data_IF_537155048725
#
_entry.id   IF_537155048725
#
_cell.length_a   1.000
_cell.length_b   1.000
_cell.length_c   1.000
_cell.angle_alpha   90.00
_cell.angle_beta   90.00
_cell.angle_gamma   90.00
#
_symmetry.space_group_name_H-M   'P 1'
#
loop_
_entity.id
_entity.type
_entity.pdbx_description
1 polymer ?
#
# COMPACT_ATOMS: atom_id res chain seq x y z
N UNK A 1 -4.17 -20.00 -12.23
CA UNK A 1 -4.47 -19.13 -10.69
C UNK A 1 -5.83 -18.99 -10.25
N UNK A 2 -6.21 -18.58 -8.94
CA UNK A 2 -7.28 -17.98 -8.93
C UNK A 2 -7.64 -16.90 -9.23
N UNK A 3 -6.83 -15.91 -9.66
CA UNK A 3 -7.43 -14.74 -10.22
C UNK A 3 -7.58 -14.94 -11.49
N UNK A 4 -7.00 -15.48 -12.35
CA UNK A 4 -7.56 -15.68 -13.97
C UNK A 4 -8.78 -16.61 -14.27
N UNK A 5 -9.50 -17.49 -13.37
CA UNK A 5 -10.33 -17.98 -13.05
C UNK A 5 -11.54 -16.99 -13.04
N UNK A 6 -11.16 -15.61 -12.09
CA UNK A 6 -12.10 -14.66 -11.97
C UNK A 6 -12.76 -14.08 -12.89
N UNK A 7 -14.47 -14.16 -12.82
CA UNK A 7 -14.88 -13.27 -13.60
C UNK A 7 -15.22 -11.96 -13.48
N UNK A 8 -14.51 -11.01 -12.06
CA UNK A 8 -14.73 -10.02 -11.67
C UNK A 8 -13.98 -9.03 -12.43
N UNK A 9 -13.98 -7.96 -12.63
CA UNK A 9 -12.61 -6.77 -13.39
C UNK A 9 -12.19 -6.60 -12.08
N UNK A 10 -12.28 -6.92 -10.71
CA UNK A 10 -11.76 -5.89 -9.32
C UNK A 10 -11.69 -7.31 -8.69
N UNK A 11 -10.79 -7.37 -8.18
CA UNK A 11 -9.90 -8.25 -7.25
C UNK A 11 -9.66 -7.78 -5.81
N UNK A 12 -10.31 -8.31 -4.55
CA UNK A 12 -9.65 -7.79 -3.33
C UNK A 12 -8.69 -9.12 -2.65
N UNK A 13 -7.51 -8.81 -2.62
CA UNK A 13 -6.32 -9.51 -1.95
C UNK A 13 -5.82 -9.69 -0.51
N UNK A 14 -6.86 -10.56 0.40
CA UNK A 14 -6.87 -10.48 1.97
C UNK A 14 -5.97 -11.92 1.82
N UNK A 15 -5.10 -11.70 3.33
CA UNK A 15 -4.59 -12.40 3.88
C UNK A 15 -5.49 -12.67 5.07
N UNK A 16 -5.23 -14.28 5.83
CA UNK A 16 -6.60 -14.74 6.34
C UNK A 16 -6.34 -14.52 8.20
N UNK A 17 -5.20 -13.67 8.17
CA UNK A 17 -5.07 -12.86 9.58
C UNK A 17 -5.60 -11.35 9.97
N UNK A 18 -6.01 -10.85 8.67
CA UNK A 18 -6.69 -9.74 8.54
C UNK A 18 -8.10 -8.95 9.27
N UNK A 19 -8.26 -9.51 10.30
CA UNK A 19 -9.91 -8.97 10.99
C UNK A 19 -10.66 -7.43 10.22
N UNK A 20 -11.48 -7.75 10.08
CA UNK A 20 -12.73 -6.73 9.50
C UNK A 20 -12.54 -5.75 11.05
N UNK A 21 -12.25 -4.70 11.03
CA UNK A 21 -12.57 -3.98 12.38
C UNK A 21 -13.80 -2.14 12.35
N UNK A 22 -13.82 -2.46 10.91
CA UNK A 22 -14.69 -1.14 10.86
C UNK A 22 -16.33 -1.59 10.34
N UNK A 23 -17.04 -0.62 10.42
CA UNK A 23 -18.54 -0.79 10.65
C UNK A 23 -18.90 -1.37 9.25
N UNK A 24 -20.25 -2.12 9.21
CA UNK A 24 -20.44 -2.46 7.68
C UNK A 24 -21.04 -1.16 6.87
N UNK A 25 -21.53 0.08 7.12
CA UNK A 25 -21.43 1.38 6.67
C UNK A 25 -20.29 1.96 6.28
N UNK A 26 -19.35 1.84 7.06
CA UNK A 26 -17.95 2.44 6.55
C UNK A 26 -17.21 1.38 5.65
N UNK A 27 -17.44 0.38 5.78
CA UNK A 27 -17.05 -0.72 4.75
C UNK A 27 -17.54 -0.70 3.43
N UNK A 28 -18.65 -0.55 3.46
CA UNK A 28 -19.47 0.05 2.20
C UNK A 28 -19.01 1.13 1.46
N UNK A 29 -18.78 2.06 2.33
CA UNK A 29 -18.37 3.37 1.36
C UNK A 29 -16.79 3.42 0.87
N UNK A 30 -16.02 3.01 2.18
CA UNK A 30 -14.73 2.52 1.61
C UNK A 30 -14.57 1.46 0.69
N UNK A 31 -15.34 0.65 0.11
CA UNK A 31 -15.53 -0.48 -1.06
C UNK A 31 -16.10 0.39 -1.95
N UNK A 32 -16.68 1.31 -2.37
CA UNK A 32 -16.91 2.50 -2.98
C UNK A 32 -16.37 3.23 -3.64
N UNK A 33 -15.30 4.19 -2.61
CA UNK A 33 -13.94 4.97 -3.20
C UNK A 33 -12.95 4.12 -3.72
N UNK A 34 -13.09 2.51 -3.28
CA UNK A 34 -11.85 2.18 -3.80
C UNK A 34 -12.04 2.15 -5.57
N UNK A 35 -13.78 0.92 -5.48
CA UNK A 35 -14.73 1.05 -6.77
C UNK A 35 -14.36 1.58 -7.88
N UNK A 36 -14.52 2.76 -7.34
CA UNK A 36 -14.44 4.41 -8.36
C UNK A 36 -13.15 4.58 -9.00
N UNK A 37 -12.64 4.73 -8.07
CA UNK A 37 -11.22 5.21 -8.21
C UNK A 37 -10.25 4.55 -8.70
N UNK A 38 -10.92 2.76 -8.73
CA UNK A 38 -9.84 1.84 -9.78
C UNK A 38 -10.58 2.44 -10.97
N UNK A 39 -12.02 2.07 -11.30
CA UNK A 39 -12.23 2.12 -12.44
C UNK A 39 -12.20 3.26 -13.29
N UNK A 40 -12.06 4.49 -12.63
CA UNK A 40 -11.83 5.95 -13.16
C UNK A 40 -10.20 5.77 -13.17
N UNK A 41 -9.15 4.47 -13.32
CA UNK A 41 -7.99 4.90 -13.34
C UNK A 41 -7.13 6.10 -12.69
N UNK A 42 -8.09 6.08 -11.65
CA UNK A 42 -7.11 7.48 -10.60
C UNK A 42 -6.02 6.60 -9.78
N UNK A 43 -6.36 5.37 -9.45
CA UNK A 43 -5.21 4.47 -9.01
C UNK A 43 -5.41 3.28 -9.67
N UNK A 44 -3.88 2.68 -9.47
CA UNK A 44 -3.85 1.45 -9.63
C UNK A 44 -4.02 0.12 -8.60
N UNK A 45 -3.85 0.92 -7.64
CA UNK A 45 -3.78 -0.54 -5.72
C UNK A 45 -4.52 0.50 -5.03
N UNK A 46 -5.57 0.10 -4.53
CA UNK A 46 -6.12 0.92 -2.98
C UNK A 46 -6.06 -0.11 -1.87
N UNK A 47 -5.68 0.79 -0.89
CA UNK A 47 -5.29 -0.32 0.23
C UNK A 47 -6.33 -0.57 1.18
N UNK A 48 -6.64 -1.16 2.45
CA UNK A 48 -7.55 -1.54 3.38
C UNK A 48 -7.12 -1.74 4.76
N UNK A 49 -5.63 -1.78 4.73
CA UNK A 49 -4.93 -1.50 6.22
C UNK A 49 -5.26 -0.78 6.79
N UNK A 50 -5.91 -0.55 8.09
CA UNK A 50 -6.31 0.37 8.92
C UNK A 50 -5.19 1.67 9.10
N UNK A 51 -5.48 2.66 8.83
CA UNK A 51 -4.73 3.76 9.01
C UNK A 51 -4.24 3.89 10.92
N UNK A 52 -5.44 3.87 11.93
CA UNK A 52 -5.06 4.36 12.92
C UNK A 52 -4.86 2.86 13.70
N UNK A 53 -5.21 1.91 13.29
CA UNK A 53 -5.16 0.54 13.99
C UNK A 53 -4.45 -0.29 13.29
N UNK A 54 -3.02 -0.10 12.60
CA UNK A 54 -3.10 -1.10 11.52
C UNK A 54 -2.00 -2.49 11.77
N UNK A 55 -2.28 -2.54 13.38
CA UNK A 55 -2.40 -4.24 14.12
C UNK A 55 -0.76 -4.39 13.87
N UNK A 56 -0.36 -5.74 14.20
CA UNK A 56 1.08 -6.26 14.40
C UNK A 56 1.96 -6.22 13.85
N UNK A 57 3.31 -6.02 13.41
CA UNK A 57 4.24 -6.06 13.14
C UNK A 57 3.97 -4.82 11.27
N UNK A 58 3.15 -4.06 11.82
CA UNK A 58 3.08 -2.68 11.24
C UNK A 58 4.53 -1.96 11.01
N UNK A 59 5.18 -2.29 9.81
CA UNK A 59 6.47 -2.11 9.12
C UNK A 59 6.99 -0.51 8.99
N UNK A 60 5.73 0.08 8.13
CA UNK A 60 5.52 1.03 7.02
C UNK A 60 5.91 2.59 8.44
N UNK A 61 4.80 2.36 9.56
CA UNK A 61 5.59 3.14 11.01
C UNK A 61 6.54 3.41 11.07
N UNK A 62 7.24 1.97 11.06
CA UNK A 62 8.46 1.79 11.72
C UNK A 62 9.59 2.62 10.63
N UNK A 63 9.62 1.90 9.59
CA UNK A 63 10.37 2.51 8.87
C UNK A 63 10.00 4.17 8.12
N UNK A 64 9.10 4.91 8.06
CA UNK A 64 9.08 6.45 8.47
C UNK A 64 9.53 7.05 9.56
N UNK A 65 9.19 6.51 10.60
CA UNK A 65 9.98 7.17 11.58
C UNK A 65 11.04 7.56 12.15
N UNK A 66 11.73 6.05 11.21
CA UNK A 66 13.22 5.99 10.96
C UNK A 66 13.94 7.18 10.70
N UNK A 67 13.03 8.04 9.98
CA UNK A 67 13.17 9.46 8.57
C UNK A 67 12.80 10.44 9.09
N UNK A 68 11.62 10.39 9.94
CA UNK A 68 11.12 11.70 10.00
C UNK A 68 10.30 11.39 11.74
N UNK A 69 11.32 11.25 12.35
CA UNK A 69 11.03 11.23 13.46
C UNK A 69 11.59 12.50 13.91
N UNK A 70 11.40 13.49 15.17
CA UNK A 70 11.89 14.52 15.27
C UNK A 70 13.66 14.41 16.19
N UNK A 71 14.19 14.15 15.59
CA UNK A 71 15.61 13.66 15.92
C UNK A 71 16.58 14.00 15.09
N UNK A 72 17.82 14.34 15.55
CA UNK A 72 19.31 14.74 15.04
C UNK A 72 19.55 13.42 14.15
N UNK A 73 19.28 12.34 14.49
CA UNK A 73 19.56 11.22 13.95
C UNK A 73 19.08 10.93 12.87
N UNK A 74 17.44 11.19 12.88
CA UNK A 74 16.56 11.21 11.55
C UNK A 74 16.90 12.18 10.88
N UNK A 75 17.36 13.25 11.02
CA UNK A 75 17.62 14.40 9.98
C UNK A 75 19.44 13.82 9.08
N UNK A 76 19.92 13.42 10.27
CA UNK A 76 20.98 13.13 9.79
C UNK A 76 21.05 11.61 8.37
N UNK A 77 20.20 10.84 8.47
CA UNK A 77 19.67 9.63 8.17
C UNK A 77 19.02 10.30 6.54
N UNK A 78 18.23 11.55 6.64
CA UNK A 78 17.39 11.81 5.63
C UNK A 78 18.86 12.55 4.46
N UNK A 79 19.80 13.50 5.23
CA UNK A 79 20.76 13.97 4.21
C UNK A 79 21.50 12.64 3.63
N UNK A 80 22.10 12.15 4.38
CA UNK A 80 22.88 10.67 3.90
C UNK A 80 21.84 9.76 3.20
N UNK A 81 20.71 9.63 3.06
CA UNK A 81 20.47 8.69 2.20
C UNK A 81 18.90 9.48 1.82
N UNK A 82 18.58 10.33 0.83
CA UNK A 82 17.65 11.72 0.20
C UNK A 82 16.46 10.02 -0.18
N UNK A 83 17.41 9.19 -1.40
CA UNK A 83 16.44 8.35 -2.02
C UNK A 83 15.97 7.45 -1.40
N UNK A 84 16.28 7.32 0.06
CA UNK A 84 15.55 6.17 0.81
C UNK A 84 14.72 7.07 1.86
N UNK A 85 14.91 8.12 2.23
CA UNK A 85 13.71 8.82 2.89
C UNK A 85 12.67 9.47 1.61
N UNK A 86 12.66 9.56 0.67
CA UNK A 86 11.38 9.76 -0.60
C UNK A 86 10.77 8.55 -0.53
N UNK A 87 11.05 7.40 -0.16
CA UNK A 87 10.16 6.26 -0.47
C UNK A 87 9.01 5.85 0.62
N UNK A 88 9.77 6.71 1.95
CA UNK A 88 8.76 6.47 3.35
C UNK A 88 7.92 7.47 2.81
N UNK A 89 7.89 8.41 2.34
CA UNK A 89 6.72 9.50 3.17
C UNK A 89 5.43 9.16 2.67
N UNK A 90 5.20 8.16 2.15
CA UNK A 90 3.63 7.85 1.71
C UNK A 90 3.50 7.07 3.12
N UNK A 91 4.43 5.94 3.86
CA UNK A 91 3.93 5.34 5.02
C UNK A 91 3.83 6.53 5.96
N UNK A 92 3.79 7.90 5.85
CA UNK A 92 3.40 8.92 7.07
C UNK A 92 1.46 8.56 7.25
N UNK A 93 1.28 8.21 5.78
CA UNK A 93 -0.51 7.64 6.49
C UNK A 93 -0.60 6.97 7.78
N UNK A 94 -0.03 6.29 8.16
CA UNK A 94 -0.25 5.39 9.38
C UNK A 94 0.46 6.06 10.77
N UNK A 95 0.87 7.14 10.58
CA UNK A 95 1.62 8.07 11.43
C UNK A 95 1.17 9.42 11.71
N UNK A 96 0.29 10.03 10.74
CA UNK A 96 0.11 11.39 10.64
C UNK A 96 -1.63 11.24 10.27
N UNK A 97 -2.25 12.15 11.36
CA UNK A 97 -3.43 12.35 11.12
C UNK A 97 -4.00 13.22 9.67
N UNK A 98 -3.24 13.74 9.37
CA UNK A 98 -3.00 14.84 7.96
C UNK A 98 -1.77 14.95 7.27
N UNK A 99 -1.23 13.90 6.50
CA UNK A 99 -0.03 13.80 6.01
C UNK A 99 -0.07 14.52 5.08
N UNK A 100 -1.13 14.69 4.50
CA UNK A 100 -0.81 15.86 3.02
C UNK A 100 -0.84 17.40 3.42
N UNK A 101 -1.01 17.29 4.52
CA UNK A 101 -0.61 18.82 4.67
C UNK A 101 1.37 19.18 5.10
N UNK A 102 1.70 17.78 5.15
CA UNK A 102 3.23 18.11 5.65
C UNK A 102 4.06 17.32 4.45
N UNK A 103 3.30 16.81 3.22
CA UNK A 103 3.97 16.11 2.35
C UNK A 103 3.01 16.27 1.40
N UNK A 104 3.63 17.53 0.26
CA UNK A 104 2.98 17.38 -1.03
C UNK A 104 2.70 16.03 -2.04
N UNK A 105 3.82 14.93 -1.67
CA UNK A 105 3.65 13.93 -2.30
C UNK A 105 1.99 13.20 -2.17
N UNK A 106 1.67 13.41 -1.41
CA UNK A 106 0.33 13.12 -0.72
C UNK A 106 -0.94 13.51 -1.30
N UNK A 107 -1.52 13.36 -1.84
CA UNK A 107 -3.22 14.33 -2.25
C UNK A 107 -4.23 13.43 -1.68
N UNK A 108 -4.76 14.53 -1.06
CA UNK A 108 -5.85 14.17 -0.40
C UNK A 108 -6.71 14.42 -1.50
N UNK A 109 -8.30 13.45 -1.73
CA UNK A 109 -8.88 14.03 -2.52
C UNK A 109 -10.23 14.54 -2.14
N UNK A 110 -11.33 14.40 -2.67
CA UNK A 110 -12.42 15.23 -2.28
C UNK A 110 -13.53 13.99 -1.17
N UNK A 111 -13.10 12.80 -1.54
CA UNK A 111 -13.65 12.27 -0.60
C UNK A 111 -13.14 11.57 0.38
N UNK A 112 -11.89 12.18 0.67
CA UNK A 112 -10.77 11.86 2.22
C UNK A 112 -10.12 11.50 2.18
N UNK A 113 -10.06 10.37 0.82
CA UNK A 113 -8.89 9.27 1.11
C UNK A 113 -7.80 9.82 0.07
N UNK A 114 -6.38 9.16 0.44
CA UNK A 114 -5.44 9.84 -0.22
C UNK A 114 -4.74 8.91 -1.14
N UNK A 115 -4.27 9.54 -2.34
CA UNK A 115 -3.29 8.95 -3.49
C UNK A 115 -2.17 9.47 -3.17
N UNK A 116 -1.65 8.65 -3.45
CA UNK A 116 -0.17 8.55 -3.33
C UNK A 116 1.11 8.30 -4.60
N UNK A 117 1.78 8.45 -5.07
CA UNK A 117 2.81 7.52 -6.07
C UNK A 117 3.43 6.51 -5.59
N UNK A 118 3.30 5.35 -6.32
CA UNK A 118 4.42 4.29 -5.66
C UNK A 118 5.38 4.23 -5.36
N UNK A 119 6.04 5.59 -6.05
CA UNK A 119 7.37 6.14 -6.38
C UNK A 119 7.70 6.37 -4.37
N UNK A 120 6.76 6.69 -3.55
CA UNK A 120 6.78 7.31 -2.27
C UNK A 120 6.34 6.27 -1.16
N UNK A 121 5.79 4.90 -1.79
CA UNK A 121 5.15 4.47 -0.29
C UNK A 121 5.74 3.00 -0.66
N UNK A 122 5.75 2.24 0.23
CA UNK A 122 6.32 0.75 0.00
C UNK A 122 5.13 -0.07 -0.16
N UNK A 123 5.20 -1.31 -1.07
CA UNK A 123 3.96 -2.32 -1.24
C UNK A 123 4.26 -3.14 -0.39
N UNK A 124 3.06 -3.47 -0.59
CA UNK A 124 2.47 -4.51 0.91
C UNK A 124 1.19 -5.02 -0.03
N UNK A 125 1.08 -6.69 0.11
CA UNK A 125 0.19 -7.73 -0.61
C UNK A 125 -1.09 -7.50 0.52
N UNK A 126 -1.02 -6.95 1.90
CA UNK A 126 -1.94 -6.96 2.61
C UNK A 126 -3.11 -6.25 2.27
N UNK A 127 -4.62 -6.70 2.31
CA UNK A 127 -5.97 -5.91 1.80
C UNK A 127 -5.75 -5.08 0.93
N UNK A 128 -5.32 -5.33 -0.06
CA UNK A 128 -5.49 -4.48 -1.46
C UNK A 128 -6.53 -4.61 -2.13
N UNK A 129 -7.61 -4.17 -3.19
CA UNK A 129 -8.06 -4.04 -3.79
C UNK A 129 -7.04 -3.38 -4.84
N UNK A 130 -7.68 -4.10 -6.52
CA UNK A 130 -7.22 -3.78 -7.62
C UNK A 130 -7.58 -4.34 -8.94
N UNK A 131 -7.40 -3.82 -10.13
CA UNK A 131 -8.10 -4.37 -10.87
C UNK A 131 -7.30 -5.81 -11.67
N UNK A 132 -8.28 -6.55 -11.55
CA UNK A 132 -7.87 -8.12 -12.12
C UNK A 132 -6.54 -7.79 -13.53
N UNK A 133 -7.33 -7.08 -14.59
CA UNK A 133 -5.80 -7.02 -15.93
C UNK A 133 -4.46 -6.17 -15.54
N UNK A 134 -4.84 -5.64 -14.51
CA UNK A 134 -3.64 -4.91 -14.12
C UNK A 134 -3.20 -5.59 -13.04
N UNK A 135 -3.18 -6.54 -12.12
CA UNK A 135 -2.77 -7.37 -11.08
C UNK A 135 -1.74 -8.92 -12.10
N UNK A 136 -3.05 -8.85 -13.20
CA UNK A 136 -2.42 -10.24 -14.14
C UNK A 136 -1.39 -9.79 -15.01
N UNK A 137 -1.34 -9.12 -15.74
CA UNK A 137 -0.03 -7.79 -16.55
C UNK A 137 0.87 -7.31 -15.76
N UNK A 138 0.81 -6.71 -15.17
CA UNK A 138 1.66 -5.49 -14.24
C UNK A 138 2.67 -6.63 -12.86
N UNK A 139 1.47 -7.05 -12.15
CA UNK A 139 2.15 -7.53 -10.79
C UNK A 139 2.56 -8.95 -10.76
N UNK A 140 1.75 -10.00 -11.24
CA UNK A 140 1.75 -11.19 -11.62
C UNK A 140 2.98 -11.72 -12.88
N UNK A 141 2.64 -10.87 -13.67
CA UNK A 141 3.52 -11.10 -14.82
C UNK A 141 5.25 -10.65 -14.70
N UNK A 142 4.98 -9.80 -14.05
CA UNK A 142 6.45 -9.14 -13.44
C UNK A 142 6.89 -10.46 -12.39
N UNK A 143 6.32 -10.66 -11.21
CA UNK A 143 6.89 -11.47 -10.32
C UNK A 143 7.32 -12.99 -11.04
N UNK A 144 6.71 -13.04 -11.97
CA UNK A 144 6.79 -14.67 -12.64
C UNK A 144 7.86 -14.52 -13.22
N UNK A 145 8.70 -13.52 -13.54
CA UNK A 145 9.99 -13.24 -14.53
C UNK A 145 10.82 -12.77 -13.93
N UNK A 146 10.89 -12.51 -12.76
CA UNK A 146 12.01 -12.10 -11.79
C UNK A 146 11.13 -13.14 -9.90
N UNK A 147 11.48 -14.09 -10.19
CA UNK A 147 11.51 -15.11 -8.81
C UNK A 147 12.09 -14.20 -7.92
N UNK A 148 11.74 -14.11 -6.99
CA UNK A 148 12.31 -13.85 -5.71
C UNK A 148 13.51 -14.71 -5.10
N UNK A 149 14.52 -14.70 -4.86
CA UNK A 149 15.27 -15.63 -4.11
C UNK A 149 14.88 -15.77 -2.66
N UNK A 150 13.72 -14.88 -2.06
CA UNK A 150 13.57 -14.80 -0.84
C UNK A 150 12.02 -15.73 -1.16
N UNK A 151 12.14 -16.54 -0.24
CA UNK A 151 10.07 -17.31 0.12
C UNK A 151 9.70 -17.20 1.17
N UNK A 152 8.34 -17.02 1.17
CA UNK A 152 7.02 -17.22 2.15
C UNK A 152 6.50 -18.31 2.12
N UNK A 153 6.31 -19.21 3.00
CA UNK A 153 5.33 -20.49 2.36
C UNK A 153 5.62 -21.11 1.54
N UNK A 154 6.97 -21.29 1.39
CA UNK A 154 7.38 -22.25 0.02
C UNK A 154 7.17 -21.34 -1.14
N UNK A 155 6.53 -20.09 -1.94
CA UNK A 155 6.56 -19.25 -3.02
C UNK A 155 7.55 -18.21 -2.77
N UNK A 156 8.10 -17.93 -3.78
CA UNK A 156 8.64 -16.58 -4.39
C UNK A 156 7.50 -15.25 -3.62
N UNK A 157 8.36 -14.53 -2.82
CA UNK A 157 8.39 -13.31 -2.44
C UNK A 157 8.00 -11.92 -3.21
N UNK A 158 6.74 -12.30 -3.90
CA UNK A 158 6.52 -10.83 -4.80
C UNK A 158 6.63 -9.74 -4.03
N UNK A 159 6.30 -9.67 -2.35
CA UNK A 159 6.66 -7.96 -1.69
C UNK A 159 7.84 -7.84 -1.87
N UNK A 160 9.24 -8.19 -1.96
CA UNK A 160 10.38 -7.92 -1.97
C UNK A 160 10.61 -7.44 -3.48
N UNK A 161 9.92 -8.07 -4.35
CA UNK A 161 10.79 -7.56 -5.75
C UNK A 161 9.98 -6.33 -5.91
N UNK A 162 8.54 -6.32 -5.60
CA UNK A 162 7.81 -5.13 -6.20
C UNK A 162 8.20 -3.45 -5.12
N UNK A 163 8.96 -4.14 -4.00
CA UNK A 163 10.03 -2.50 -3.30
C UNK A 163 10.93 -2.54 -3.94
N UNK A 164 11.49 -3.20 -5.16
CA UNK A 164 12.72 -2.94 -6.31
C UNK A 164 12.29 -1.70 -6.95
N UNK A 165 13.01 -0.99 -7.68
CA UNK A 165 13.35 0.12 -8.41
C UNK A 165 12.06 -0.03 -9.85
N UNK A 166 11.32 -1.39 -10.37
CA UNK A 166 10.93 -1.61 -10.92
C UNK A 166 9.70 -0.49 -10.88
N UNK A 167 8.94 -0.74 -9.53
CA UNK A 167 7.46 -0.30 -9.17
C UNK A 167 7.04 1.26 -8.98
N UNK A 168 9.05 1.67 -8.61
CA UNK A 168 9.25 2.93 -8.32
C UNK A 168 8.45 4.02 -9.48
N UNK A 169 9.55 3.20 -10.69
CA UNK A 169 9.82 3.88 -12.37
C UNK A 169 8.46 3.64 -13.01
N UNK A 170 7.56 2.56 -12.06
CA UNK A 170 6.38 2.35 -12.96
C UNK A 170 4.80 3.88 -13.52
N UNK A 171 5.19 4.86 -12.38
CA UNK A 171 4.47 5.85 -12.31
C UNK A 171 2.49 5.23 -11.88
N UNK A 172 2.73 4.15 -11.06
CA UNK A 172 1.91 3.46 -10.43
C UNK A 172 1.28 4.66 -9.46
N UNK A 173 0.01 4.26 -9.07
CA UNK A 173 -0.42 5.45 -8.04
C UNK A 173 -1.03 3.98 -7.00
N UNK A 174 -1.04 4.76 -5.75
CA UNK A 174 -1.73 4.17 -4.50
C UNK A 174 -2.58 5.00 -4.14
N UNK A 175 -3.69 4.49 -3.61
CA UNK A 175 -5.43 4.67 -3.19
C UNK A 175 -5.34 4.32 -1.38
N UNK A 176 -5.55 4.74 -0.91
CA UNK A 176 -5.89 5.00 1.07
C UNK A 176 -6.50 5.35 1.51
N UNK A 177 -7.52 4.69 2.07
CA UNK A 177 -8.96 5.36 2.78
C UNK A 177 -8.31 5.24 4.21
N UNK A 178 -9.35 5.31 5.36
CA UNK A 178 -8.97 4.65 6.80
C UNK A 178 -8.44 3.52 7.00
N UNK A 179 -9.06 2.46 6.26
CA UNK A 179 -8.89 1.34 6.08
C UNK A 179 -9.99 0.49 7.05
N UNK A 180 -9.80 -0.91 6.49
CA UNK A 180 -11.30 -2.18 7.10
C UNK A 180 -10.37 -2.86 7.71
N UNK A 181 -9.06 -3.20 7.71
CA UNK A 181 -8.59 -4.60 8.06
C UNK A 181 -7.24 -4.15 8.89
N UNK A 182 -7.35 -4.97 10.29
CA UNK A 182 -5.91 -4.81 11.13
C UNK A 182 -5.32 -6.04 11.07
N UNK A 183 -4.32 -5.78 10.99
CA UNK A 183 -3.26 -7.10 11.49
C UNK A 183 -3.16 -7.79 12.90
N UNK A 184 -4.04 -9.07 13.02
CA UNK A 184 -3.85 -10.08 14.32
C UNK A 184 -2.70 -10.20 14.99
N UNK A 185 -2.64 -10.21 16.13
CA UNK A 185 -1.28 -10.87 16.68
C UNK A 185 -1.71 -12.50 16.48
N UNK A 186 -0.43 -13.56 16.36
CA UNK A 186 -0.29 -14.52 16.29
C UNK A 186 -0.58 -15.08 17.48
#
# INVERSE_FOLDING_TARGET
>A
MLAEGMRSDIVLLLENDLPLIESAARAKQQIAHAKAALANHEVDVFRFRHRIHPGYREQASLKFLRYYRPSLLAQIRRLLRPGKAQKMIGNSIYVLTEPHKTFEEIEQMPEGWFRISAKHITWSNQSIMIRRDFFLEKILAYAEANPSSRTVNGFPDIEKELNRPYRRKSGWRVGADLGLFTHAEP
#
